data_IF_391386352567
#
_entry.id   IF_391386352567
#
_cell.length_a   1.000
_cell.length_b   1.000
_cell.length_c   1.000
_cell.angle_alpha   90.00
_cell.angle_beta   90.00
_cell.angle_gamma   90.00
#
_symmetry.space_group_name_H-M   'P 1'
#
loop_
_entity.id
_entity.type
_entity.pdbx_description
1 polymer ?
#
# COMPACT_ATOMS: atom_id res chain seq x y z
N UNK A 1 3.94 -8.93 20.09
CA UNK A 1 3.69 -9.03 18.55
C UNK A 1 2.82 -7.68 18.02
N UNK A 2 2.86 -7.14 17.11
CA UNK A 2 2.18 -5.93 16.91
C UNK A 2 1.00 -5.66 15.51
N UNK A 3 -0.01 -4.85 15.40
CA UNK A 3 -1.06 -5.64 14.59
C UNK A 3 -1.22 -4.08 13.95
N UNK A 4 -0.92 -4.13 12.76
CA UNK A 4 -0.59 -2.54 11.82
C UNK A 4 -2.60 -2.47 11.01
N UNK A 5 -2.97 -0.96 11.46
CA UNK A 5 -4.32 -1.20 10.89
C UNK A 5 -3.79 -0.22 9.79
N UNK A 6 -5.48 -0.65 8.84
CA UNK A 6 -5.50 0.74 7.41
C UNK A 6 -5.64 2.33 7.95
N UNK A 7 -5.94 2.33 8.96
CA UNK A 7 -6.06 3.30 9.85
C UNK A 7 -4.08 4.02 9.63
N UNK A 8 -3.76 3.51 9.67
CA UNK A 8 -2.02 3.75 9.65
C UNK A 8 -1.68 3.55 11.67
N UNK A 9 -2.42 3.27 12.28
CA UNK A 9 -2.32 2.79 13.80
C UNK A 9 -1.81 1.77 13.87
N UNK A 10 -1.27 1.64 15.24
CA UNK A 10 -0.11 0.16 15.09
C UNK A 10 -0.68 0.15 16.47
N UNK A 11 -0.94 -1.27 16.87
CA UNK A 11 -1.11 -2.08 18.46
C UNK A 11 -0.28 -2.50 18.71
N UNK A 12 -0.24 -2.72 20.19
CA UNK A 12 0.02 -3.84 20.42
C UNK A 12 -1.23 -5.10 21.31
N UNK A 13 -0.49 -6.69 20.52
CA UNK A 13 -2.05 -7.26 20.90
C UNK A 13 -2.08 -7.58 22.60
N UNK A 14 -3.19 -8.05 22.74
CA UNK A 14 -3.66 -7.98 24.17
C UNK A 14 -3.06 -9.10 24.40
N UNK A 15 -2.28 -9.71 25.68
CA UNK A 15 -1.53 -10.84 26.23
C UNK A 15 -2.75 -11.85 26.36
N UNK A 16 -2.45 -13.02 26.18
CA UNK A 16 -3.73 -13.97 26.34
C UNK A 16 -4.09 -14.34 27.93
N UNK A 17 -2.85 -14.35 28.24
CA UNK A 17 -2.64 -14.31 30.14
C UNK A 17 -3.01 -13.31 31.00
N UNK A 18 -2.85 -12.26 30.24
CA UNK A 18 -3.02 -11.05 31.44
C UNK A 18 -4.40 -10.18 31.06
N UNK A 19 -5.22 -10.52 30.02
CA UNK A 19 -6.32 -9.59 29.70
C UNK A 19 -6.15 -8.14 29.21
N UNK A 20 -4.62 -7.41 29.22
CA UNK A 20 -4.50 -6.40 28.37
C UNK A 20 -4.78 -5.68 27.96
N UNK A 21 -5.88 -4.85 27.55
CA UNK A 21 -6.35 -4.11 26.85
C UNK A 21 -6.09 -4.03 25.40
N UNK A 22 -6.46 -3.67 24.14
CA UNK A 22 -5.17 -3.19 22.88
C UNK A 22 -4.90 -1.65 23.22
N UNK A 23 -3.63 -1.48 23.11
CA UNK A 23 -2.57 -0.21 23.34
C UNK A 23 -2.38 0.42 22.08
N UNK A 24 -2.45 1.83 21.82
CA UNK A 24 -2.09 2.46 20.49
C UNK A 24 -0.38 2.71 20.75
N UNK A 25 0.59 2.40 20.02
CA UNK A 25 1.67 1.89 19.86
C UNK A 25 2.95 3.49 19.58
N UNK A 26 1.45 3.80 18.73
CA UNK A 26 1.64 4.89 17.01
C UNK A 26 0.99 4.77 16.06
N UNK A 27 1.44 5.85 14.89
CA UNK A 27 0.90 5.56 13.80
C UNK A 27 2.36 5.80 12.75
N UNK A 28 1.91 5.15 11.66
CA UNK A 28 2.76 5.75 10.53
C UNK A 28 3.08 6.78 9.86
N UNK A 29 3.71 7.47 9.37
CA UNK A 29 3.64 8.93 9.54
C UNK A 29 3.33 9.10 7.70
N UNK A 30 2.37 9.24 7.69
CA UNK A 30 1.75 9.22 5.94
C UNK A 30 1.66 10.78 5.76
N UNK A 31 2.08 11.24 5.02
CA UNK A 31 1.88 12.55 4.21
C UNK A 31 0.45 12.56 4.44
N UNK A 32 -0.15 13.64 4.18
CA UNK A 32 -1.44 13.90 4.43
C UNK A 32 -2.52 13.13 2.94
N UNK A 33 -3.42 12.08 3.75
CA UNK A 33 -3.71 10.98 2.36
C UNK A 33 -4.88 10.60 2.45
N UNK A 34 -5.35 10.12 1.18
CA UNK A 34 -6.98 9.77 1.37
C UNK A 34 -7.40 8.40 2.13
N UNK A 35 -6.55 7.49 2.78
CA UNK A 35 -6.44 6.42 3.08
C UNK A 35 -5.61 5.09 2.83
N UNK A 36 -5.49 4.05 3.24
CA UNK A 36 -4.55 3.40 3.02
C UNK A 36 -5.53 2.25 2.72
N UNK A 37 -4.89 1.46 1.00
CA UNK A 37 -5.69 0.94 0.13
C UNK A 37 -5.49 -0.69 0.58
N UNK A 38 -4.37 -0.74 0.68
CA UNK A 38 -3.49 -2.12 0.97
C UNK A 38 -2.44 -2.28 2.46
N UNK A 39 -2.13 -2.95 3.09
CA UNK A 39 -0.94 -3.13 3.65
C UNK A 39 -0.45 -4.91 4.09
N UNK A 40 0.76 -4.66 3.86
CA UNK A 40 1.45 -6.11 4.27
C UNK A 40 3.14 -6.06 4.97
N UNK A 41 2.54 -6.82 6.33
CA UNK A 41 3.55 -6.89 6.96
C UNK A 41 4.45 -8.01 6.77
N UNK A 42 5.78 -7.65 6.75
CA UNK A 42 7.02 -8.83 6.60
C UNK A 42 8.32 -9.13 7.62
N UNK A 43 7.72 -9.66 8.57
CA UNK A 43 8.66 -9.61 9.93
C UNK A 43 9.76 -10.39 9.39
N UNK A 44 9.89 -10.85 8.18
CA UNK A 44 11.77 -11.10 7.89
C UNK A 44 12.32 -10.46 7.14
N UNK A 45 12.31 -9.36 6.51
CA UNK A 45 12.45 -8.30 6.04
C UNK A 45 12.22 -7.17 7.12
N UNK A 46 11.64 -7.01 8.42
CA UNK A 46 11.37 -5.60 8.89
C UNK A 46 10.98 -4.67 8.57
N UNK A 47 9.77 -4.67 7.79
CA UNK A 47 9.46 -4.25 6.47
C UNK A 47 7.74 -4.13 6.66
N UNK A 48 7.12 -2.86 6.69
CA UNK A 48 5.68 -2.81 6.17
C UNK A 48 5.00 -2.36 5.42
N UNK A 49 4.73 -2.93 4.86
CA UNK A 49 4.65 -2.01 3.00
C UNK A 49 2.70 -1.52 3.45
N UNK A 50 2.48 -0.38 2.57
CA UNK A 50 1.42 -0.17 2.49
C UNK A 50 1.07 0.45 1.15
N UNK A 51 -0.37 0.54 0.60
CA UNK A 51 -0.58 1.66 -0.59
C UNK A 51 -1.80 2.97 -0.72
N UNK A 52 -1.22 3.43 -0.73
CA UNK A 52 -2.05 4.88 -0.46
C UNK A 52 -1.89 5.61 -1.55
N UNK A 53 -3.51 6.71 -1.59
CA UNK A 53 -3.21 8.06 -2.50
C UNK A 53 -2.86 9.07 -1.78
N UNK A 54 -1.39 9.22 -1.93
CA UNK A 54 -1.17 10.93 -1.19
C UNK A 54 -2.04 12.25 -1.71
N UNK A 55 -2.19 13.05 -0.75
CA UNK A 55 -3.18 13.66 -1.15
C UNK A 55 -1.63 15.44 -1.88
N UNK A 56 -2.44 15.60 -3.39
CA UNK A 56 -1.53 16.63 -3.73
C UNK A 56 -2.81 18.05 -4.08
N UNK A 57 -2.87 18.65 -3.48
CA UNK A 57 -3.62 19.88 -4.09
C UNK A 57 -3.33 20.48 -5.27
N UNK A 58 -2.42 20.39 -6.05
CA UNK A 58 -2.19 20.63 -7.28
C UNK A 58 -2.67 19.62 -8.59
N UNK A 59 -3.01 18.74 -7.76
CA UNK A 59 -3.38 17.85 -8.56
C UNK A 59 -4.96 17.03 -8.59
N UNK A 60 -5.83 17.17 -9.66
CA UNK A 60 -6.83 16.91 -9.62
C UNK A 60 -7.56 15.27 -9.42
N UNK A 61 -6.62 14.50 -9.09
CA UNK A 61 -6.16 13.03 -9.03
C UNK A 61 -4.82 12.78 -7.90
N UNK A 62 -5.43 11.48 -7.97
CA UNK A 62 -3.96 10.98 -6.60
C UNK A 62 -3.36 9.72 -7.36
N UNK A 63 -2.12 9.87 -7.84
CA UNK A 63 -1.32 8.59 -7.77
C UNK A 63 -1.09 7.68 -7.16
N UNK A 64 -1.29 6.93 -7.09
CA UNK A 64 -1.27 5.62 -5.74
C UNK A 64 0.21 5.41 -5.72
N UNK A 65 0.82 5.22 -4.35
CA UNK A 65 2.03 4.68 -4.22
C UNK A 65 2.22 4.05 -3.41
N UNK A 66 2.98 2.93 -3.12
CA UNK A 66 3.74 2.34 -2.44
C UNK A 66 4.58 2.27 -1.90
N UNK A 67 4.41 2.18 -0.18
CA UNK A 67 5.53 3.18 0.79
C UNK A 67 6.26 1.98 1.48
N UNK A 68 7.12 1.46 2.05
CA UNK A 68 7.92 1.04 3.24
C UNK A 68 8.16 1.40 4.28
N UNK A 69 7.99 1.02 5.43
CA UNK A 69 8.42 1.57 7.01
C UNK A 69 9.12 0.52 7.42
N UNK A 70 9.93 0.93 8.34
CA UNK A 70 10.73 0.35 8.91
C UNK A 70 9.58 -0.33 10.07
N UNK A 71 9.32 -1.87 10.84
CA UNK A 71 8.78 -2.52 11.36
C UNK A 71 8.37 -2.12 13.37
N UNK A 72 9.80 -1.66 13.21
CA UNK A 72 10.19 -1.32 14.47
C UNK A 72 10.56 0.31 15.04
N UNK A 73 10.61 0.90 14.10
CA UNK A 73 10.53 2.32 14.32
C UNK A 73 10.05 3.02 13.50
N UNK A 74 9.08 2.42 12.44
CA UNK A 74 8.14 3.12 12.19
C UNK A 74 8.37 3.95 11.03
N UNK A 75 9.66 4.33 10.34
CA UNK A 75 10.33 5.33 9.71
C UNK A 75 10.09 5.14 8.33
N UNK A 76 9.70 6.11 7.50
CA UNK A 76 9.34 5.54 6.31
C UNK A 76 10.93 5.39 5.48
N UNK A 77 11.13 4.33 5.32
CA UNK A 77 12.12 3.69 4.13
C UNK A 77 12.37 4.23 2.45
N UNK A 78 11.37 4.21 1.85
CA UNK A 78 11.02 4.28 0.82
C UNK A 78 9.41 4.87 0.13
N UNK A 79 9.49 5.38 -0.95
CA UNK A 79 8.17 5.28 -1.77
C UNK A 79 8.27 4.98 -3.16
N UNK A 80 7.37 4.13 -4.09
CA UNK A 80 7.65 3.89 -5.20
C UNK A 80 5.77 4.18 -5.61
N UNK A 81 6.14 5.31 -6.35
CA UNK A 81 4.89 5.57 -7.38
C UNK A 81 4.88 4.76 -8.54
N UNK A 82 3.16 4.00 -8.38
CA UNK A 82 2.72 3.06 -9.26
C UNK A 82 3.11 3.73 -10.92
N UNK A 83 3.58 2.88 -11.71
CA UNK A 83 3.48 3.28 -12.96
C UNK A 83 2.25 2.70 -13.91
N UNK A 84 2.16 3.46 -14.26
CA UNK A 84 1.00 3.67 -15.76
C UNK A 84 1.34 2.53 -16.58
N UNK A 85 -0.17 1.75 -16.80
CA UNK A 85 -0.61 0.57 -17.95
C UNK A 85 -0.75 0.88 -19.24
N UNK A 86 -0.45 0.26 -20.17
CA UNK A 86 -1.18 0.59 -21.56
C UNK A 86 -2.43 -0.47 -21.73
N UNK A 87 -3.17 -0.66 -21.75
CA UNK A 87 -4.81 -1.12 -21.75
C UNK A 87 -5.42 -0.54 -23.20
N UNK A 88 -6.63 -1.11 -23.21
CA UNK A 88 -7.70 -0.77 -24.14
C UNK A 88 -8.53 -0.63 -23.70
N UNK A 89 -9.29 0.84 -23.03
CA UNK A 89 -10.70 0.41 -22.37
C UNK A 89 -11.82 1.47 -22.80
N UNK A 90 -12.92 0.81 -23.41
CA UNK A 90 -14.10 1.38 -24.05
C UNK A 90 -13.45 2.02 -25.42
N UNK A 91 -12.48 0.98 -26.03
CA UNK A 91 -12.29 1.09 -27.56
C UNK A 91 -10.99 2.25 -27.93
N UNK A 92 -10.62 2.62 -26.54
CA UNK A 92 -9.30 3.45 -26.89
C UNK A 92 -8.07 2.55 -26.38
N UNK A 93 -7.41 2.47 -26.90
CA UNK A 93 -5.61 2.52 -25.73
C UNK A 93 -5.18 3.46 -25.59
N UNK A 94 -4.38 3.72 -24.88
CA UNK A 94 -3.87 4.54 -23.93
C UNK A 94 -3.05 4.02 -22.76
N UNK A 95 -2.36 4.92 -21.83
CA UNK A 95 -1.38 4.67 -20.88
C UNK A 95 -2.99 5.32 -19.79
N UNK A 96 -3.24 4.73 -18.69
CA UNK A 96 -3.95 4.50 -17.69
C UNK A 96 -3.19 4.48 -16.15
N UNK A 97 -3.49 5.29 -15.29
CA UNK A 97 -3.28 5.20 -14.10
C UNK A 97 -3.89 3.63 -13.45
N UNK A 98 -3.03 3.37 -12.40
CA UNK A 98 -3.34 2.29 -11.77
C UNK A 98 -3.43 2.14 -10.47
N UNK A 99 -4.41 1.46 -9.78
CA UNK A 99 -4.44 1.50 -8.76
C UNK A 99 -3.84 0.10 -7.84
N UNK A 100 -2.95 0.04 -6.93
CA UNK A 100 -2.78 -1.01 -5.95
C UNK A 100 -3.60 -1.84 -5.40
N UNK A 101 -4.18 -2.55 -5.65
CA UNK A 101 -5.63 -4.12 -5.06
C UNK A 101 -5.32 -4.59 -3.82
N UNK A 102 -4.05 -5.13 -3.97
CA UNK A 102 -3.44 -6.14 -2.93
C UNK A 102 -1.71 -6.03 -3.70
N UNK A 103 -0.87 -6.15 -2.56
CA UNK A 103 0.14 -6.74 -2.96
C UNK A 103 1.33 -7.91 -1.61
N UNK A 104 1.80 -8.04 -2.27
CA UNK A 104 3.03 -9.20 -0.88
C UNK A 104 4.37 -9.37 -1.54
N UNK A 105 5.54 -8.82 -0.19
CA UNK A 105 7.04 -9.04 -0.63
C UNK A 105 7.43 -10.54 -0.39
N UNK A 106 8.24 -10.97 -1.23
CA UNK A 106 8.57 -12.29 -1.41
C UNK A 106 9.99 -12.63 -0.18
N UNK A 107 9.54 -13.52 -0.01
CA UNK A 107 10.75 -14.15 1.31
C UNK A 107 11.93 -13.40 1.22
N UNK A 108 12.47 -13.49 0.32
CA UNK A 108 13.62 -12.73 0.07
C UNK A 108 13.74 -11.41 0.25
N UNK A 109 12.50 -10.56 -0.26
CA UNK A 109 12.36 -9.40 0.58
C UNK A 109 12.98 -8.02 -0.71
N UNK A 110 13.53 -9.02 -1.36
CA UNK A 110 13.81 -7.65 -2.91
C UNK A 110 13.01 -7.78 -3.82
N UNK A 111 12.02 -8.48 -3.76
CA UNK A 111 10.43 -8.40 -4.87
C UNK A 111 9.74 -8.06 -4.11
N UNK A 112 8.65 -7.33 -4.88
CA UNK A 112 6.85 -7.17 -4.48
C UNK A 112 6.55 -7.82 -5.73
N UNK A 113 5.37 -8.55 -5.55
CA UNK A 113 4.40 -8.36 -6.23
C UNK A 113 2.88 -8.33 -6.08
N UNK A 114 2.71 -6.97 -6.80
CA UNK A 114 1.76 -6.15 -7.05
C UNK A 114 0.84 -6.67 -8.53
N UNK A 115 -0.58 -6.35 -7.57
CA UNK A 115 -1.76 -6.84 -8.12
C UNK A 115 -2.65 -5.50 -8.29
N UNK A 116 -2.54 -4.85 -9.71
CA UNK A 116 -3.15 -3.64 -9.88
C UNK A 116 -4.07 -3.66 -10.97
N UNK A 117 -5.33 -2.37 -11.45
CA UNK A 117 -6.18 -2.53 -12.19
C UNK A 117 -5.93 -0.92 -12.58
N UNK A 118 -6.19 -0.59 -13.66
CA UNK A 118 -6.30 0.59 -13.99
C UNK A 118 -7.78 1.31 -13.61
N UNK A 119 -7.35 2.67 -12.84
CA UNK A 119 -8.18 3.69 -12.25
C UNK A 119 -9.02 4.53 -13.24
N UNK A 120 -10.46 3.97 -12.93
CA UNK A 120 -11.81 4.72 -14.65
C UNK A 120 -12.33 4.46 -13.60
N UNK A 121 -13.09 5.97 -13.99
CA UNK A 121 -14.58 6.32 -13.10
C UNK A 121 -15.84 5.56 -13.56
N UNK A 122 -15.70 4.61 -14.63
CA UNK A 122 -17.09 4.01 -14.62
C UNK A 122 -17.24 3.43 -16.40
N UNK A 123 -17.56 2.39 -16.75
CA UNK A 123 -17.49 1.24 -16.13
C UNK A 123 -16.09 0.80 -15.12
N UNK A 124 -16.30 0.34 -14.60
CA UNK A 124 -14.77 -0.32 -13.79
C UNK A 124 -14.24 -1.05 -14.98
N UNK A 125 -13.45 -1.11 -15.23
CA UNK A 125 -12.63 -1.69 -16.01
C UNK A 125 -11.74 -2.85 -15.74
N UNK A 126 -12.50 -4.20 -15.94
CA UNK A 126 -11.60 -5.65 -15.75
C UNK A 126 -10.19 -5.67 -16.67
N UNK A 127 -9.29 -4.64 -16.25
CA UNK A 127 -7.73 -4.82 -16.62
C UNK A 127 -6.85 -5.28 -15.57
N UNK A 128 -7.14 -6.59 -15.07
CA UNK A 128 -5.90 -6.57 -14.34
C UNK A 128 -4.71 -7.19 -14.97
N UNK A 129 -3.41 -6.94 -14.02
CA UNK A 129 -2.60 -6.93 -14.27
C UNK A 129 -1.35 -7.38 -13.44
N UNK A 130 -0.56 -8.14 -13.10
CA UNK A 130 0.21 -8.00 -11.98
C UNK A 130 1.61 -7.53 -12.33
N UNK A 131 1.85 -7.10 -11.82
CA UNK A 131 3.70 -5.98 -11.96
C UNK A 131 4.45 -6.56 -10.97
N UNK A 132 5.85 -7.08 -10.94
CA UNK A 132 6.90 -7.15 -10.33
C UNK A 132 7.68 -6.01 -9.39
N UNK A 133 8.34 -5.57 -8.45
CA UNK A 133 8.80 -4.36 -8.65
C UNK A 133 10.07 -4.61 -7.53
N UNK A 134 11.03 -4.54 -8.02
CA UNK A 134 12.42 -4.98 -7.74
C UNK A 134 12.64 -3.87 -6.15
N UNK A 135 13.15 -4.55 -4.79
CA UNK A 135 13.34 -3.25 -4.08
C UNK A 135 14.57 -3.71 -3.00
#
# INVERSE_FOLDING_TARGET
>A
KYLFSFTSSIYKFPDENTGNTIHLLGELSLQSHTGITWMHHSALTSSVWISYSPYDPSQSWFKEVIAEYDDKTFDLKRTIALNEYVATYNGTKDYYHTSARYFFSTKAGNKLFLIKNIDVASPPADTWHIEIIDV
#
